data_IF_518384891693
#
_entry.id   IF_518384891693
#
_cell.length_a   1.000
_cell.length_b   1.000
_cell.length_c   1.000
_cell.angle_alpha   90.00
_cell.angle_beta   90.00
_cell.angle_gamma   90.00
#
_symmetry.space_group_name_H-M   'P 1'
#
loop_
_entity.id
_entity.type
_entity.pdbx_description
1 polymer ?
#
# COMPACT_ATOMS: atom_id res chain seq x y z
N UNK A 1 17.24 -18.14 4.95
CA UNK A 1 16.77 -17.00 6.07
C UNK A 1 15.68 -16.80 6.94
N UNK A 2 15.65 -16.39 8.09
CA UNK A 2 14.71 -15.85 9.21
C UNK A 2 13.47 -15.12 9.00
N UNK A 3 12.37 -15.39 8.74
CA UNK A 3 11.36 -13.98 8.49
C UNK A 3 11.45 -12.66 8.85
N UNK A 4 11.33 -11.48 8.05
CA UNK A 4 11.87 -10.51 8.43
C UNK A 4 10.44 -9.73 8.14
N UNK A 5 10.02 -9.02 9.40
CA UNK A 5 8.96 -8.26 9.52
C UNK A 5 9.32 -6.41 9.58
N UNK A 6 8.59 -5.67 8.80
CA UNK A 6 9.21 -4.50 8.38
C UNK A 6 7.88 -3.65 8.69
N UNK A 7 7.52 -2.49 8.91
CA UNK A 7 6.73 -1.26 9.30
C UNK A 7 7.11 -0.15 9.27
N UNK A 8 6.05 0.53 8.63
CA UNK A 8 6.46 1.90 7.70
C UNK A 8 6.02 2.60 9.58
N UNK A 9 5.83 2.25 10.50
CA UNK A 9 5.76 2.75 11.66
C UNK A 9 7.27 3.07 12.52
N UNK A 10 7.72 4.77 11.87
CA UNK A 10 9.14 4.90 12.26
C UNK A 10 9.30 5.28 13.56
N UNK A 11 8.10 5.30 14.64
CA UNK A 11 7.85 5.31 15.77
C UNK A 11 7.58 4.18 16.46
N UNK A 12 8.12 3.30 16.74
CA UNK A 12 7.58 2.71 18.20
C UNK A 12 7.84 3.07 19.18
N UNK A 13 6.38 3.99 19.66
CA UNK A 13 5.53 4.42 20.80
C UNK A 13 5.99 3.72 21.67
N UNK A 14 6.87 3.68 22.85
CA UNK A 14 7.40 2.37 23.62
C UNK A 14 6.27 2.62 24.81
N UNK A 15 6.03 1.93 25.50
CA UNK A 15 4.96 1.79 26.98
C UNK A 15 5.34 3.17 27.13
N UNK A 16 6.22 3.30 27.75
CA UNK A 16 6.57 4.17 28.93
C UNK A 16 5.58 6.09 27.68
N UNK A 17 6.15 6.34 26.77
CA UNK A 17 5.78 7.19 25.97
C UNK A 17 4.68 7.46 25.46
N UNK A 18 3.75 6.05 25.66
CA UNK A 18 2.58 5.93 25.24
C UNK A 18 1.63 6.79 26.66
N UNK A 19 2.28 6.15 28.02
CA UNK A 19 1.57 6.46 29.40
C UNK A 19 1.65 8.19 29.54
N UNK A 20 2.98 8.45 29.00
CA UNK A 20 3.31 10.14 28.99
C UNK A 20 2.15 10.82 28.03
N UNK A 21 1.82 10.23 26.79
CA UNK A 21 1.18 11.12 26.09
C UNK A 21 -0.26 11.15 26.31
N UNK A 22 -0.99 10.24 26.76
CA UNK A 22 -2.02 9.68 27.17
C UNK A 22 -2.29 10.90 29.10
N UNK A 23 -1.17 10.57 29.26
CA UNK A 23 -1.33 11.35 30.64
C UNK A 23 -1.22 12.86 30.56
N UNK A 24 -0.68 13.39 29.66
CA UNK A 24 -0.83 15.21 29.02
C UNK A 24 -1.77 15.17 27.92
N UNK A 25 -2.53 14.57 27.77
CA UNK A 25 -3.72 14.59 27.16
C UNK A 25 -4.85 14.99 27.84
N UNK A 26 -4.89 13.64 28.94
CA UNK A 26 -5.69 14.10 30.32
C UNK A 26 -5.75 15.12 30.99
N UNK A 27 -4.57 15.62 31.07
CA UNK A 27 -3.99 16.59 31.91
C UNK A 27 -4.47 18.40 30.78
N UNK A 28 -4.39 17.86 29.52
CA UNK A 28 -4.90 18.90 28.91
C UNK A 28 -6.51 18.96 28.73
N UNK A 29 -7.32 17.84 28.92
CA UNK A 29 -9.07 17.77 29.05
C UNK A 29 -9.13 18.07 30.09
N UNK A 30 -8.75 18.29 31.45
CA UNK A 30 -9.20 18.62 32.88
C UNK A 30 -8.58 20.34 32.75
N UNK A 31 -7.45 20.39 32.17
CA UNK A 31 -7.48 22.21 32.16
C UNK A 31 -8.38 22.78 31.19
N UNK A 32 -8.95 22.03 29.84
CA UNK A 32 -9.92 23.04 29.49
C UNK A 32 -11.21 22.69 29.84
N UNK A 33 -11.59 21.92 30.93
CA UNK A 33 -12.76 21.62 31.70
C UNK A 33 -12.68 22.77 32.49
N UNK A 34 -11.75 23.36 32.90
CA UNK A 34 -11.44 24.17 34.18
C UNK A 34 -12.25 25.64 33.33
N UNK A 35 -12.19 26.23 32.33
CA UNK A 35 -12.93 27.19 31.55
C UNK A 35 -14.61 27.38 31.78
N UNK A 36 -14.95 25.93 31.66
CA UNK A 36 -16.59 26.08 31.71
C UNK A 36 -17.14 26.46 32.98
N UNK A 37 -18.02 27.19 33.01
CA UNK A 37 -18.81 27.41 34.07
C UNK A 37 -19.93 26.54 34.42
N UNK A 38 -20.45 25.74 33.25
CA UNK A 38 -22.14 24.72 33.98
C UNK A 38 -21.28 23.39 33.68
N UNK A 39 -21.82 22.76 34.49
CA UNK A 39 -21.69 21.01 34.48
C UNK A 39 -21.76 20.64 32.67
N UNK A 40 -23.00 20.89 32.21
CA UNK A 40 -23.18 20.44 31.10
C UNK A 40 -21.83 20.71 29.61
N UNK A 41 -21.96 22.12 29.81
CA UNK A 41 -20.31 22.02 29.21
C UNK A 41 -19.28 21.18 29.89
N UNK A 42 -18.83 21.21 30.82
CA UNK A 42 -18.00 19.95 31.27
C UNK A 42 -18.09 19.18 30.58
N UNK A 43 -18.89 18.49 30.61
CA UNK A 43 -19.57 16.72 30.11
C UNK A 43 -19.14 17.09 28.56
N UNK A 44 -19.97 18.46 27.62
CA UNK A 44 -19.65 18.29 26.34
C UNK A 44 -18.07 18.35 25.78
N UNK A 45 -17.49 19.23 26.49
CA UNK A 45 -15.67 19.10 27.01
C UNK A 45 -15.00 17.45 26.16
N UNK A 46 -15.23 17.25 27.88
CA UNK A 46 -14.95 15.42 27.93
C UNK A 46 -15.28 14.39 26.58
N UNK A 47 -16.22 14.82 26.17
CA UNK A 47 -16.81 13.90 24.68
C UNK A 47 -16.42 14.84 23.66
N UNK A 48 -15.88 15.90 23.36
CA UNK A 48 -15.52 16.21 22.67
C UNK A 48 -13.85 15.84 21.92
N UNK A 49 -13.11 15.91 22.92
CA UNK A 49 -11.92 15.45 23.38
C UNK A 49 -11.93 14.05 22.97
N UNK A 50 -12.76 13.25 23.99
CA UNK A 50 -12.74 11.59 23.60
C UNK A 50 -13.09 11.25 22.07
N UNK A 51 -14.12 12.31 21.64
CA UNK A 51 -13.94 11.70 19.89
C UNK A 51 -12.95 11.89 19.25
N UNK A 52 -12.34 13.56 19.35
CA UNK A 52 -11.12 13.60 18.78
C UNK A 52 -10.34 12.58 19.32
N UNK A 53 -9.61 12.38 20.03
CA UNK A 53 -8.72 11.11 20.83
C UNK A 53 -9.06 10.29 19.63
N UNK A 54 -10.51 9.89 19.85
CA UNK A 54 -10.79 8.47 19.04
C UNK A 54 -10.73 8.15 17.62
N UNK A 55 -10.36 9.45 16.95
CA UNK A 55 -10.20 10.06 15.50
C UNK A 55 -9.13 9.59 15.13
N UNK A 56 -8.16 10.43 16.18
CA UNK A 56 -6.40 10.09 16.12
C UNK A 56 -5.89 8.94 16.25
N UNK A 57 -6.34 8.12 17.06
CA UNK A 57 -6.10 6.60 17.04
C UNK A 57 -6.47 5.96 15.56
N UNK A 58 -7.97 5.92 15.08
CA UNK A 58 -8.24 5.53 13.62
C UNK A 58 -7.58 5.63 12.83
N UNK A 59 -7.45 7.27 12.45
CA UNK A 59 -6.62 7.59 11.57
C UNK A 59 -5.36 7.07 11.38
N UNK A 60 -4.39 6.99 12.85
CA UNK A 60 -2.96 6.40 12.58
C UNK A 60 -3.15 4.94 12.71
N UNK A 61 -4.12 3.88 13.05
CA UNK A 61 -3.75 2.50 12.72
C UNK A 61 -4.45 2.69 11.03
N UNK A 62 -5.40 3.24 10.67
CA UNK A 62 -5.25 3.18 9.00
C UNK A 62 -4.32 3.77 8.40
N UNK A 63 -3.16 4.70 8.98
CA UNK A 63 -1.85 4.87 7.70
C UNK A 63 -1.07 3.51 8.08
N UNK A 64 -1.03 2.46 8.98
CA UNK A 64 0.12 1.42 9.13
C UNK A 64 0.08 0.37 8.14
N UNK A 65 1.06 0.42 7.86
CA UNK A 65 1.46 -0.50 6.50
C UNK A 65 2.73 -1.91 7.07
N UNK A 66 2.16 -2.68 7.07
CA UNK A 66 3.68 -4.01 7.60
C UNK A 66 3.59 -4.58 6.02
N UNK A 67 4.74 -5.11 6.27
CA UNK A 67 5.50 -6.67 5.57
C UNK A 67 5.96 -7.47 6.00
N UNK A 68 5.90 -8.70 5.63
CA UNK A 68 6.44 -10.10 5.95
C UNK A 68 7.46 -10.56 5.10
N UNK A 69 8.60 -10.63 4.72
CA UNK A 69 9.22 -11.15 3.86
C UNK A 69 9.81 -12.72 4.63
N UNK A 70 9.51 -13.40 3.60
CA UNK A 70 10.23 -14.71 4.06
C UNK A 70 11.31 -15.10 3.08
N UNK A 71 11.59 -16.16 3.45
CA UNK A 71 12.50 -16.96 1.48
C UNK A 71 11.77 -17.47 0.96
N UNK A 72 10.17 -18.10 1.09
CA UNK A 72 9.30 -18.73 0.27
C UNK A 72 8.34 -17.43 -0.36
N UNK A 73 7.71 -16.14 0.42
CA UNK A 73 6.88 -14.97 -0.66
C UNK A 73 7.29 -14.11 0.40
N UNK A 74 6.93 -13.02 -0.26
CA UNK A 74 6.46 -11.50 -0.32
C UNK A 74 4.78 -11.06 0.29
N UNK A 75 4.87 -10.64 1.80
CA UNK A 75 3.65 -10.18 2.03
C UNK A 75 3.87 -8.87 2.31
N UNK A 76 2.41 -7.70 1.83
CA UNK A 76 1.92 -6.62 2.66
C UNK A 76 0.81 -7.34 3.17
N UNK A 77 0.62 -6.20 4.35
CA UNK A 77 -0.42 -6.06 5.13
C UNK A 77 -1.09 -4.54 5.68
N UNK A 78 -2.15 -4.17 5.22
CA UNK A 78 -2.50 -2.93 5.61
C UNK A 78 -4.06 -3.10 6.09
N UNK A 79 -4.65 -1.97 6.67
CA UNK A 79 -5.41 -1.79 7.01
C UNK A 79 -6.84 -2.56 6.36
N UNK A 80 -6.41 -1.82 5.04
CA UNK A 80 -7.98 -2.79 3.81
C UNK A 80 -7.84 -3.65 3.63
N UNK A 81 -6.40 -4.48 3.59
CA UNK A 81 -6.04 -6.07 3.47
C UNK A 81 -4.65 -6.36 2.86
N UNK A 82 -4.30 -7.43 2.51
CA UNK A 82 -3.18 -8.23 2.75
C UNK A 82 -3.25 -8.70 1.12
N UNK A 83 -1.91 -8.55 0.34
CA UNK A 83 -1.45 -9.53 -0.68
C UNK A 83 -0.25 -10.18 -0.35
N UNK A 84 0.29 -11.69 -0.91
CA UNK A 84 1.34 -12.22 -0.78
C UNK A 84 1.53 -12.56 -2.34
N UNK A 85 3.13 -12.75 -2.43
CA UNK A 85 3.29 -12.77 -4.03
C UNK A 85 4.56 -13.43 -3.46
N UNK A 86 4.53 -15.30 -3.97
CA UNK A 86 5.58 -16.39 -4.11
C UNK A 86 7.26 -15.58 -4.85
N UNK A 87 7.94 -15.74 -4.16
CA UNK A 87 9.02 -15.46 -5.44
C UNK A 87 9.59 -16.48 -6.67
N UNK A 88 8.50 -17.13 -6.88
CA UNK A 88 9.38 -18.43 -8.09
C UNK A 88 8.17 -17.75 -8.83
N UNK A 89 6.92 -16.52 -8.83
CA UNK A 89 6.04 -16.22 -9.75
C UNK A 89 6.48 -14.54 -9.68
N UNK A 90 7.64 -13.92 -9.14
CA UNK A 90 8.14 -12.64 -9.10
C UNK A 90 9.65 -12.65 -10.56
N UNK A 91 8.96 -12.60 -11.60
CA UNK A 91 10.37 -12.21 -12.77
C UNK A 91 11.55 -10.75 -12.47
N UNK A 92 10.72 -9.93 -12.17
CA UNK A 92 11.91 -8.71 -11.68
C UNK A 92 11.25 -7.65 -10.88
N UNK A 93 12.38 -6.53 -10.44
CA UNK A 93 11.91 -6.32 -9.32
C UNK A 93 12.57 -4.33 -9.32
N UNK A 94 12.50 -3.61 -9.10
CA UNK A 94 12.98 -2.33 -9.71
C UNK A 94 12.17 -1.13 -8.76
N UNK A 95 13.09 0.18 -8.78
CA UNK A 95 12.17 1.61 -8.97
C UNK A 95 11.48 2.00 -10.19
N UNK A 96 10.20 2.45 -9.82
CA UNK A 96 10.02 2.71 -11.32
C UNK A 96 10.89 4.20 -11.77
N UNK A 97 11.11 4.82 -13.15
CA UNK A 97 11.06 5.41 -13.44
C UNK A 97 10.50 6.26 -13.93
N UNK A 98 10.70 7.92 -14.59
CA UNK A 98 9.70 8.06 -15.26
C UNK A 98 10.10 8.10 -16.95
N UNK A 99 9.55 8.40 -17.58
CA UNK A 99 10.14 8.36 -19.21
C UNK A 99 10.17 9.99 -19.62
N UNK A 100 10.34 11.14 -19.11
CA UNK A 100 10.85 12.20 -19.04
C UNK A 100 12.02 12.36 -18.35
N UNK A 101 12.79 13.00 -19.49
CA UNK A 101 14.28 12.91 -18.76
C UNK A 101 14.87 14.02 -18.46
N UNK A 102 13.53 14.87 -18.01
CA UNK A 102 13.95 16.54 -17.51
C UNK A 102 13.26 16.54 -16.14
N UNK A 103 12.47 15.60 -15.21
CA UNK A 103 12.01 15.26 -14.38
C UNK A 103 12.86 14.25 -13.82
N UNK A 104 13.42 14.41 -12.46
CA UNK A 104 14.13 13.45 -11.34
C UNK A 104 13.55 12.13 -11.64
N UNK A 105 14.22 11.23 -11.81
CA UNK A 105 14.53 10.21 -12.73
C UNK A 105 13.92 8.78 -12.10
N UNK A 106 13.50 8.98 -11.07
CA UNK A 106 12.60 8.29 -9.60
C UNK A 106 11.61 8.39 -9.52
N UNK A 107 10.77 7.59 -9.79
CA UNK A 107 8.87 7.88 -8.91
C UNK A 107 9.23 7.11 -7.74
N UNK A 108 8.43 7.76 -6.57
CA UNK A 108 8.26 6.98 -5.17
C UNK A 108 7.39 5.73 -5.36
N UNK A 109 8.08 4.61 -6.18
CA UNK A 109 7.17 3.76 -6.49
C UNK A 109 8.06 2.40 -6.90
N UNK A 110 7.58 0.94 -5.94
CA UNK A 110 8.67 0.14 -6.17
C UNK A 110 7.65 -0.74 -7.16
N UNK A 111 8.28 -0.70 -8.50
CA UNK A 111 7.47 -2.06 -9.26
C UNK A 111 8.03 -3.37 -9.00
N UNK A 112 6.92 -4.59 -8.94
CA UNK A 112 6.68 -5.77 -9.08
C UNK A 112 6.48 -6.66 -10.48
N UNK A 113 7.27 -6.95 -11.01
CA UNK A 113 6.86 -8.07 -12.24
C UNK A 113 6.74 -9.47 -12.22
N UNK A 114 5.35 -9.38 -12.13
CA UNK A 114 4.66 -11.04 -12.12
C UNK A 114 5.11 -11.72 -13.43
N UNK A 115 5.37 -13.17 -13.20
CA UNK A 115 5.36 -14.37 -14.40
C UNK A 115 4.04 -14.28 -15.05
N UNK A 116 3.38 -14.92 -13.99
CA UNK A 116 1.85 -14.88 -13.99
C UNK A 116 1.00 -14.44 -13.05
N UNK A 117 0.28 -13.14 -13.59
CA UNK A 117 -0.70 -12.40 -12.79
C UNK A 117 -1.91 -12.77 -12.02
N UNK A 118 -2.51 -13.96 -12.55
CA UNK A 118 -3.42 -14.43 -12.58
C UNK A 118 -3.87 -15.15 -10.77
N UNK A 119 -2.70 -15.82 -10.59
CA UNK A 119 -2.95 -16.43 -9.06
C UNK A 119 -2.84 -14.87 -8.16
N UNK A 120 -2.20 -13.99 -8.28
CA UNK A 120 -2.20 -12.41 -7.52
C UNK A 120 -3.84 -12.26 -7.75
N UNK A 121 -4.64 -11.92 -8.71
CA UNK A 121 -5.64 -11.28 -8.98
C UNK A 121 -7.02 -12.15 -8.78
N UNK A 122 -6.75 -13.48 -7.98
CA UNK A 122 -7.65 -14.28 -8.05
C UNK A 122 -7.60 -14.77 -6.20
N UNK A 123 -6.55 -14.54 -5.80
CA UNK A 123 -6.37 -14.76 -4.11
C UNK A 123 -6.95 -13.08 -3.75
N UNK A 124 -6.68 -11.97 -4.54
CA UNK A 124 -6.85 -10.46 -4.10
C UNK A 124 -8.50 -10.92 -3.45
N UNK A 125 -8.45 -10.29 -2.57
CA UNK A 125 -10.09 -9.68 -2.32
C UNK A 125 -10.61 -8.70 -2.30
N UNK A 126 -12.15 -8.64 -2.54
CA UNK A 126 -12.33 -7.22 -3.52
C UNK A 126 -12.27 -5.84 -2.38
N UNK A 127 -11.86 -5.56 -1.54
CA UNK A 127 -11.66 -4.67 -0.74
C UNK A 127 -10.28 -4.41 -1.36
N UNK A 128 -8.95 -5.22 -1.37
CA UNK A 128 -7.75 -5.21 -1.82
C UNK A 128 -7.94 -4.58 -2.76
N UNK A 129 -8.57 -4.95 -3.74
CA UNK A 129 -8.79 -4.85 -5.43
C UNK A 129 -8.90 -3.47 -5.05
N UNK A 130 -9.96 -2.93 -4.90
CA UNK A 130 -10.79 -1.23 -4.90
C UNK A 130 -9.55 -0.42 -4.33
N UNK A 131 -8.93 -0.79 -3.04
CA UNK A 131 -7.73 0.10 -2.59
C UNK A 131 -7.03 -0.02 -3.84
N UNK A 132 -6.24 -0.99 -3.81
CA UNK A 132 -5.09 -1.04 -5.15
C UNK A 132 -5.39 -0.23 -6.74
N UNK A 133 -6.68 -0.25 -7.20
CA UNK A 133 -7.23 0.80 -8.24
C UNK A 133 -7.05 1.74 -7.69
N UNK A 134 -7.50 2.32 -6.77
CA UNK A 134 -7.39 4.21 -5.83
C UNK A 134 -6.31 4.32 -5.85
N UNK A 135 -4.84 3.69 -5.23
CA UNK A 135 -3.90 3.99 -4.62
C UNK A 135 -2.68 4.30 -6.20
N UNK A 136 -2.89 2.82 -7.43
CA UNK A 136 -2.21 3.44 -8.75
C UNK A 136 -2.88 4.00 -9.08
N UNK A 137 -4.35 4.93 -9.21
CA UNK A 137 -5.20 5.53 -10.50
C UNK A 137 -4.01 6.74 -11.12
N UNK A 138 -3.24 7.26 -9.59
CA UNK A 138 -2.58 8.89 -9.89
C UNK A 138 -0.83 7.99 -11.05
N UNK A 139 -0.50 7.01 -10.65
CA UNK A 139 0.53 6.61 -11.47
C UNK A 139 -0.14 5.76 -12.58
N UNK A 140 -1.21 5.22 -13.14
CA UNK A 140 -1.48 5.33 -14.24
C UNK A 140 -2.15 6.36 -14.83
N UNK A 141 -2.76 7.69 -14.47
CA UNK A 141 -2.77 8.31 -15.07
C UNK A 141 -1.00 9.05 -15.94
N UNK A 142 -0.46 9.30 -14.85
CA UNK A 142 1.03 9.73 -15.17
C UNK A 142 1.69 8.94 -16.24
N UNK A 143 1.56 7.50 -16.28
CA UNK A 143 2.03 7.02 -17.25
C UNK A 143 0.97 6.61 -18.67
N UNK A 144 -0.36 7.01 -18.83
CA UNK A 144 -1.06 7.34 -19.70
C UNK A 144 -0.15 8.96 -20.48
N UNK A 145 -0.37 10.01 -19.71
CA UNK A 145 0.26 11.30 -19.74
C UNK A 145 1.86 11.05 -20.47
N UNK A 146 2.40 10.22 -19.76
CA UNK A 146 4.14 10.23 -20.43
C UNK A 146 4.05 9.83 -21.75
N UNK A 147 2.84 8.90 -21.74
CA UNK A 147 3.09 7.83 -22.99
C UNK A 147 1.87 8.49 -24.28
N UNK A 148 2.22 9.57 -24.34
CA UNK A 148 0.85 10.18 -24.91
C UNK A 148 -0.23 9.60 -25.23
N UNK A 149 -0.74 8.76 -24.35
CA UNK A 149 -2.21 7.93 -23.90
C UNK A 149 -3.12 8.51 -23.16
N UNK A 150 -2.80 9.80 -23.14
CA UNK A 150 -3.80 10.46 -22.14
C UNK A 150 -5.36 10.19 -22.56
N UNK A 151 -5.60 10.05 -23.43
CA UNK A 151 -7.26 9.97 -24.20
C UNK A 151 -7.75 8.65 -23.72
N UNK A 152 -6.65 7.52 -23.34
CA UNK A 152 -6.94 6.29 -23.22
C UNK A 152 -7.18 5.82 -21.63
N UNK A 153 -6.86 6.77 -20.74
CA UNK A 153 -6.86 6.70 -19.69
C UNK A 153 -8.66 6.67 -19.03
N UNK A 154 -9.12 7.39 -19.24
CA UNK A 154 -10.73 7.21 -18.53
C UNK A 154 -11.29 5.31 -19.00
N UNK A 155 -11.14 5.19 -20.06
CA UNK A 155 -11.18 3.48 -20.58
C UNK A 155 -10.50 2.94 -20.27
N UNK A 156 -9.15 3.12 -19.49
CA UNK A 156 -8.78 1.58 -18.89
C UNK A 156 -9.09 2.11 -17.53
N UNK A 157 -9.33 3.01 -16.86
CA UNK A 157 -9.86 3.12 -15.69
C UNK A 157 -11.19 1.82 -15.31
N UNK A 158 -12.03 2.35 -16.19
CA UNK A 158 -13.17 1.67 -16.30
C UNK A 158 -13.53 0.54 -17.07
N UNK A 159 -12.41 -0.07 -17.16
CA UNK A 159 -12.06 -1.72 -18.01
C UNK A 159 -12.37 -2.34 -16.87
N UNK A 160 -13.23 -2.95 -17.55
CA UNK A 160 -14.29 -4.29 -16.27
C UNK A 160 -14.85 -5.55 -17.13
N UNK A 161 -13.93 -5.37 -18.98
CA UNK A 161 -13.89 -6.39 -19.57
C UNK A 161 -13.68 -7.52 -18.82
N UNK A 162 -14.80 -8.79 -19.28
CA UNK A 162 -14.38 -10.55 -18.83
C UNK A 162 -13.24 -10.47 -19.60
N UNK A 163 -12.84 -11.53 -18.77
CA UNK A 163 -11.27 -12.33 -18.98
C UNK A 163 -11.38 -13.54 -19.32
N UNK A 164 -11.20 -14.41 -20.17
CA UNK A 164 -11.18 -15.80 -20.62
C UNK A 164 -9.70 -16.10 -20.13
N UNK A 165 -9.58 -17.00 -19.40
CA UNK A 165 -8.23 -17.68 -18.67
C UNK A 165 -7.80 -18.95 -19.67
N UNK A 166 -6.43 -19.32 -19.53
CA UNK A 166 -6.35 -20.47 -20.36
C UNK A 166 -6.87 -21.69 -19.68
N UNK A 167 -7.32 -21.87 -18.58
CA UNK A 167 -8.09 -22.78 -18.08
C UNK A 167 -9.26 -23.18 -18.15
N UNK A 168 -9.94 -22.70 -18.84
CA UNK A 168 -11.05 -21.95 -19.16
C UNK A 168 -12.12 -21.34 -18.49
N UNK A 169 -11.16 -21.04 -16.86
CA UNK A 169 -12.17 -20.12 -16.11
C UNK A 169 -12.04 -18.69 -17.06
N UNK A 170 -13.33 -18.10 -16.07
CA UNK A 170 -13.14 -16.62 -16.29
C UNK A 170 -13.36 -15.86 -15.12
N UNK A 171 -12.52 -14.79 -15.33
CA UNK A 171 -12.30 -13.56 -14.81
C UNK A 171 -13.82 -12.17 -14.39
N UNK A 172 -14.22 -11.75 -13.75
CA UNK A 172 -15.59 -10.86 -14.36
C UNK A 172 -15.13 -9.52 -13.01
N UNK A 173 -15.89 -8.52 -13.22
CA UNK A 173 -16.04 -7.62 -12.44
C UNK A 173 -14.38 -6.47 -11.99
N UNK A 174 -14.41 -6.69 -10.67
CA UNK A 174 -13.02 -6.19 -9.85
C UNK A 174 -12.02 -6.92 -10.16
N UNK A 175 -12.00 -8.14 -10.18
CA UNK A 175 -10.69 -9.08 -11.03
C UNK A 175 -10.60 -8.73 -11.64
N UNK A 176 -11.51 -8.57 -12.90
CA UNK A 176 -10.77 -8.28 -14.16
C UNK A 176 -10.49 -7.28 -14.49
N UNK A 177 -11.23 -5.71 -13.50
CA UNK A 177 -10.79 -4.45 -13.80
C UNK A 177 -9.07 -4.64 -13.38
N UNK A 178 -8.90 -5.31 -11.86
CA UNK A 178 -7.45 -5.39 -11.54
C UNK A 178 -6.76 -6.01 -12.48
N UNK A 179 -7.07 -7.10 -13.20
CA UNK A 179 -6.32 -8.05 -13.97
C UNK A 179 -5.72 -6.70 -15.25
N UNK A 180 -6.89 -5.96 -16.41
CA UNK A 180 -6.69 -5.26 -17.40
C UNK A 180 -5.77 -4.10 -16.64
N UNK A 181 -6.19 -3.54 -15.46
CA UNK A 181 -5.23 -2.38 -15.25
C UNK A 181 -3.53 -2.90 -15.00
N UNK A 182 -3.20 -4.25 -14.15
CA UNK A 182 -1.90 -4.59 -14.06
C UNK A 182 -1.12 -4.87 -15.19
N UNK A 183 -2.08 -4.84 -16.50
CA UNK A 183 -1.62 -4.71 -18.02
C UNK A 183 -1.35 -3.58 -18.23
N UNK A 184 -2.28 -2.43 -18.22
CA UNK A 184 -1.57 -1.21 -18.94
C UNK A 184 -0.63 -0.42 -18.07
N UNK A 185 -0.56 -0.82 -16.76
CA UNK A 185 0.89 -0.89 -15.74
C UNK A 185 2.02 -1.68 -15.94
N UNK A 186 2.10 -2.84 -16.41
CA UNK A 186 2.51 -3.13 -17.39
C UNK A 186 3.51 -2.46 -18.55
N UNK A 187 2.54 -2.13 -19.46
CA UNK A 187 3.10 -1.70 -20.53
C UNK A 187 3.62 -0.41 -20.58
N UNK A 188 3.19 0.75 -19.13
CA UNK A 188 3.69 1.86 -19.04
C UNK A 188 4.77 1.75 -18.06
N UNK A 189 5.25 0.65 -17.18
CA UNK A 189 6.17 0.85 -16.54
C UNK A 189 7.17 0.22 -16.48
N UNK A 190 6.55 -1.52 -17.08
CA UNK A 190 7.14 -2.90 -17.05
C UNK A 190 6.90 -3.89 -16.02
N UNK A 191 5.95 -3.20 -14.91
CA UNK A 191 5.30 -4.17 -14.15
C UNK A 191 4.28 -3.84 -13.29
N UNK A 192 3.63 -4.62 -12.38
CA UNK A 192 2.49 -5.21 -12.20
C UNK A 192 1.64 -4.73 -11.12
N UNK A 193 3.10 -5.06 -9.81
CA UNK A 193 1.96 -4.58 -8.37
C UNK A 193 3.26 -3.66 -7.99
N UNK A 194 2.83 -2.25 -7.43
CA UNK A 194 3.50 -1.10 -7.27
C UNK A 194 3.19 -1.02 -5.53
N UNK A 195 4.33 -0.57 -4.70
CA UNK A 195 4.26 -0.43 -3.64
C UNK A 195 5.22 0.77 -3.62
N UNK A 196 4.09 1.94 -3.13
CA UNK A 196 5.06 3.15 -2.58
C UNK A 196 6.03 3.78 -1.76
N UNK A 197 7.06 4.46 -1.84
CA UNK A 197 8.37 4.65 -1.28
C UNK A 197 7.70 4.91 0.18
N UNK A 198 6.68 5.94 0.28
CA UNK A 198 5.94 6.46 1.27
C UNK A 198 5.64 5.42 2.25
N UNK A 199 5.40 4.17 2.20
CA UNK A 199 4.81 2.80 3.37
C UNK A 199 5.94 2.15 3.57
N UNK A 200 7.64 2.75 3.23
CA UNK A 200 8.38 2.23 3.88
C UNK A 200 9.19 2.81 4.82
N UNK A 201 9.88 1.88 5.31
CA UNK A 201 10.29 1.97 6.94
C UNK A 201 12.52 2.73 6.15
N UNK A 202 12.68 2.51 5.33
CA UNK A 202 13.94 2.48 4.76
C UNK A 202 13.41 3.38 3.67
N UNK A 203 14.68 3.78 2.74
CA UNK A 203 14.51 4.38 1.29
C UNK A 203 14.52 2.96 0.34
N UNK A 204 13.89 3.37 -0.73
CA UNK A 204 13.37 2.77 -1.96
C UNK A 204 14.46 1.76 -2.75
N UNK A 205 15.33 2.09 -2.58
CA UNK A 205 16.90 1.12 -3.30
C UNK A 205 17.64 0.45 -2.06
N UNK A 206 17.46 0.80 -1.10
CA UNK A 206 17.91 -0.28 -0.13
C UNK A 206 16.69 -1.43 -0.20
N UNK A 207 15.40 -0.94 0.42
CA UNK A 207 14.08 -1.95 -0.21
C UNK A 207 14.33 -2.96 -1.16
N UNK A 208 14.42 -2.46 -2.11
CA UNK A 208 14.64 -3.19 -3.85
C UNK A 208 15.99 -4.01 -3.66
N UNK A 209 16.88 -4.03 -2.91
CA UNK A 209 18.04 -4.51 -2.34
C UNK A 209 17.99 -5.33 -2.06
N UNK A 210 16.74 -5.23 -0.31
CA UNK A 210 16.82 -6.49 0.55
C UNK A 210 15.45 -7.24 -0.40
N UNK A 211 14.85 -6.57 -1.09
CA UNK A 211 13.76 -7.83 -2.39
C UNK A 211 14.93 -8.51 -2.59
N UNK A 212 15.66 -8.18 -3.36
CA UNK A 212 16.47 -9.07 -4.53
C UNK A 212 17.25 -9.92 -4.05
N UNK A 213 17.88 -9.68 -2.54
CA UNK A 213 18.55 -10.88 -2.19
C UNK A 213 17.20 -12.27 -1.59
N UNK A 214 16.41 -11.95 -1.50
CA UNK A 214 15.38 -12.78 -1.00
C UNK A 214 15.22 -13.20 -2.08
N UNK A 215 15.17 -12.40 -3.71
CA UNK A 215 14.78 -13.51 -4.51
C UNK A 215 15.52 -14.53 -5.17
N UNK A 216 17.20 -14.01 -5.40
CA UNK A 216 18.28 -14.47 -5.70
C UNK A 216 18.03 -16.06 -4.70
N UNK A 217 18.12 -15.55 -3.53
CA UNK A 217 18.07 -16.75 -2.57
C UNK A 217 16.91 -17.87 -2.72
N UNK A 218 15.60 -17.19 -3.11
CA UNK A 218 14.73 -18.37 -3.58
C UNK A 218 14.86 -19.13 -4.52
N UNK A 219 15.66 -19.08 -5.88
CA UNK A 219 16.04 -19.73 -6.49
C UNK A 219 17.02 -20.32 -6.54
N UNK A 220 17.56 -20.49 -5.27
CA UNK A 220 18.75 -21.20 -5.14
C UNK A 220 18.36 -23.10 -4.14
N UNK A 221 17.20 -22.80 -3.69
CA UNK A 221 15.96 -23.77 -2.62
C UNK A 221 15.25 -24.35 -3.66
N UNK A 222 15.28 -24.44 -4.62
CA UNK A 222 15.15 -25.22 -5.71
C UNK A 222 16.17 -26.63 -6.50
#
# INVERSE_FOLDING_TARGET
MSSLQLTNEKFILGRTSRGLLLACYLLMSVWLSSFSNSTQGTIGIFLICACALAMVIYTYKRGVVRFTITDTHLQQHTFKGGWVVKWQNVSSLGLCRSHQPTQSSELPWIGIRLKDPVPFVKQACPRLITNLLLEQRSLLYLGARETEKEHLFQDQVLDSSRVELKDGETIKGLQACLYHRMHYQRDYWGYDIFISTADLDRDGEEFVGLLRKYLAGSGRST
#
